data_IF_489850004990
#
_entry.id   IF_489850004990
#
_cell.length_a   1.000
_cell.length_b   1.000
_cell.length_c   1.000
_cell.angle_alpha   90.00
_cell.angle_beta   90.00
_cell.angle_gamma   90.00
#
_symmetry.space_group_name_H-M   'P 1'
#
loop_
_entity.id
_entity.type
_entity.pdbx_description
1 polymer ?
#
# COMPACT_ATOMS: atom_id res chain seq x y z
N UNK A 1 -37.79 35.40 40.67
CA UNK A 1 -38.26 35.07 38.85
C UNK A 1 -36.50 35.04 37.90
N UNK A 2 -36.47 34.07 37.33
CA UNK A 2 -34.95 33.16 37.07
C UNK A 2 -34.71 34.32 35.69
N UNK A 3 -33.45 35.10 36.06
CA UNK A 3 -32.18 35.36 34.84
C UNK A 3 -31.06 34.62 34.64
N UNK A 4 -31.08 33.01 35.16
CA UNK A 4 -29.96 32.15 34.93
C UNK A 4 -29.76 31.94 33.41
N UNK A 5 -30.93 32.02 32.93
CA UNK A 5 -31.31 30.65 31.47
C UNK A 5 -30.95 31.14 30.45
N UNK A 6 -30.70 32.99 30.06
CA UNK A 6 -30.29 33.74 28.76
C UNK A 6 -28.86 33.44 28.22
N UNK A 7 -28.17 33.36 29.51
CA UNK A 7 -26.75 33.08 29.15
C UNK A 7 -26.06 31.35 28.69
N UNK A 8 -27.36 30.59 29.10
CA UNK A 8 -26.70 29.07 28.25
C UNK A 8 -27.03 28.98 26.99
N UNK A 9 -27.86 29.36 26.34
CA UNK A 9 -28.62 28.98 25.08
C UNK A 9 -27.27 30.15 23.74
N UNK A 10 -26.53 31.39 24.79
CA UNK A 10 -25.59 31.30 23.15
C UNK A 10 -24.48 31.34 23.32
N UNK A 11 -23.85 30.12 24.36
CA UNK A 11 -23.05 29.25 24.45
C UNK A 11 -22.93 28.16 23.67
N UNK A 12 -23.75 27.79 23.35
CA UNK A 12 -23.95 26.29 22.71
C UNK A 12 -24.37 26.54 21.53
N UNK A 13 -25.05 28.13 20.81
CA UNK A 13 -25.03 28.33 19.51
C UNK A 13 -23.64 28.30 18.65
N UNK A 14 -21.82 28.80 19.60
CA UNK A 14 -21.23 29.10 19.07
C UNK A 14 -20.24 28.16 19.08
N UNK A 15 -20.45 26.95 19.79
CA UNK A 15 -19.87 25.60 19.39
C UNK A 15 -20.11 25.14 18.00
N UNK A 16 -21.08 25.35 17.18
CA UNK A 16 -21.65 25.22 16.22
C UNK A 16 -20.92 25.54 14.99
N UNK A 17 -20.68 26.91 15.17
CA UNK A 17 -20.26 27.64 14.35
C UNK A 17 -18.94 27.66 13.75
N UNK A 18 -18.17 26.70 14.87
CA UNK A 18 -16.16 26.80 14.60
C UNK A 18 -15.66 25.26 14.45
N UNK A 19 -16.91 24.32 14.07
CA UNK A 19 -16.66 22.72 13.87
C UNK A 19 -16.57 22.32 11.57
N UNK A 20 -17.08 23.82 11.37
CA UNK A 20 -17.22 23.86 9.88
C UNK A 20 -16.10 24.20 9.04
N UNK A 21 -14.84 24.92 10.02
CA UNK A 21 -14.09 25.06 9.20
C UNK A 21 -12.39 24.34 9.26
N UNK A 22 -12.96 23.05 9.11
CA UNK A 22 -11.15 22.34 8.77
C UNK A 22 -11.14 22.08 7.58
N UNK A 23 -10.15 23.00 6.84
CA UNK A 23 -9.72 22.75 5.48
C UNK A 23 -8.80 21.66 5.47
N UNK A 24 -9.58 20.25 5.21
CA UNK A 24 -8.77 19.45 5.07
C UNK A 24 -8.16 19.46 3.67
N UNK A 25 -6.98 19.82 3.58
CA UNK A 25 -5.92 19.75 2.55
C UNK A 25 -4.66 20.14 2.70
N UNK A 26 -3.94 20.21 3.78
CA UNK A 26 -2.56 20.50 3.57
C UNK A 26 -1.68 19.27 2.68
N UNK A 27 -2.01 19.14 1.62
CA UNK A 27 -0.42 18.57 1.00
C UNK A 27 0.25 18.82 1.13
N UNK A 28 0.93 18.43 2.10
CA UNK A 28 2.31 18.17 2.70
C UNK A 28 2.85 17.59 1.78
N UNK A 29 3.61 18.13 0.67
CA UNK A 29 4.57 17.60 -0.63
C UNK A 29 5.42 16.29 0.98
N UNK A 30 5.20 15.20 0.89
CA UNK A 30 5.87 14.40 1.37
C UNK A 30 6.96 14.39 1.20
N UNK A 31 8.03 14.47 1.90
CA UNK A 31 9.88 14.14 1.38
C UNK A 31 9.55 12.88 1.13
N UNK A 32 9.62 12.09 0.30
CA UNK A 32 9.81 10.91 -0.12
C UNK A 32 10.66 10.10 0.64
N UNK A 33 9.87 9.37 1.65
CA UNK A 33 10.30 8.61 2.61
C UNK A 33 10.68 7.19 2.42
N UNK A 34 11.76 6.81 2.09
CA UNK A 34 12.61 5.97 1.69
C UNK A 34 11.43 4.86 3.15
N UNK A 35 10.84 3.74 2.61
CA UNK A 35 10.16 2.96 3.63
C UNK A 35 10.26 1.31 2.71
N UNK A 36 10.12 0.51 3.72
CA UNK A 36 9.78 -0.92 3.90
C UNK A 36 8.50 -1.30 4.29
N UNK A 37 7.68 -2.00 2.72
CA UNK A 37 6.40 -2.76 3.33
C UNK A 37 6.50 -3.89 3.33
N UNK A 38 6.22 -4.67 3.89
CA UNK A 38 5.98 -6.41 3.79
C UNK A 38 4.73 -6.95 3.60
N UNK A 39 4.60 -7.64 2.45
CA UNK A 39 3.13 -7.78 2.37
C UNK A 39 3.28 -8.89 0.66
N UNK A 40 2.18 -9.17 0.92
CA UNK A 40 2.14 -10.61 -0.50
C UNK A 40 1.55 -9.81 -1.92
N UNK A 41 2.80 -10.46 -2.50
CA UNK A 41 2.60 -10.29 -4.09
C UNK A 41 1.74 -10.77 -4.93
N UNK A 42 0.94 -9.75 -5.37
CA UNK A 42 -0.40 -9.89 -5.89
C UNK A 42 -0.37 -9.95 -7.83
N UNK A 43 -1.09 -10.30 -8.08
CA UNK A 43 -1.96 -9.84 -9.79
C UNK A 43 -2.64 -8.43 -9.09
N UNK A 44 -2.49 -7.98 -9.46
CA UNK A 44 -3.26 -5.99 -9.13
C UNK A 44 -4.32 -5.89 -9.42
N UNK A 45 -4.24 -6.84 -10.97
CA UNK A 45 -6.03 -6.58 -11.72
C UNK A 45 -7.16 -7.66 -10.75
N UNK A 46 -6.24 -8.41 -10.23
CA UNK A 46 -7.31 -9.72 -10.15
C UNK A 46 -8.04 -9.12 -8.69
N UNK A 47 -6.81 -9.06 -7.68
CA UNK A 47 -6.86 -8.51 -6.50
C UNK A 47 -7.92 -7.04 -6.78
N UNK A 48 -7.83 -6.26 -7.14
CA UNK A 48 -8.54 -5.07 -7.50
C UNK A 48 -10.01 -5.18 -7.24
N UNK A 49 -10.08 -6.39 -8.77
CA UNK A 49 -11.57 -5.75 -9.92
C UNK A 49 -12.39 -7.40 -8.74
N UNK A 50 -11.46 -8.18 -8.05
CA UNK A 50 -12.12 -9.26 -7.63
C UNK A 50 -11.73 -9.87 -6.07
N UNK A 51 -10.54 -9.25 -5.67
CA UNK A 51 -10.75 -9.80 -4.26
C UNK A 51 -9.65 -11.12 -3.95
N UNK A 52 -9.09 -11.42 -5.28
CA UNK A 52 -8.50 -12.95 -5.60
C UNK A 52 -6.82 -12.50 -4.88
N UNK A 53 -6.76 -13.57 -3.98
CA UNK A 53 -5.01 -13.11 -3.50
C UNK A 53 -4.89 -14.97 -2.69
N UNK A 54 -3.92 -15.05 -2.35
CA UNK A 54 -3.56 -16.22 -1.13
C UNK A 54 -3.19 -17.36 -2.36
N UNK A 55 -2.98 -18.60 -1.67
CA UNK A 55 -1.77 -19.82 -2.52
C UNK A 55 -2.93 -20.46 -3.55
N UNK A 56 -4.02 -20.07 -3.02
CA UNK A 56 -5.24 -20.66 -4.09
C UNK A 56 -5.33 -19.51 -5.42
N UNK A 57 -5.05 -18.38 -5.40
CA UNK A 57 -4.98 -17.42 -6.62
C UNK A 57 -3.61 -17.48 -6.87
N UNK A 58 -2.51 -18.54 -6.61
CA UNK A 58 -1.46 -18.34 -6.83
C UNK A 58 -0.82 -18.29 -8.38
N UNK A 59 -1.35 -19.46 -8.84
CA UNK A 59 -1.45 -20.12 -10.34
C UNK A 59 -1.68 -18.87 -10.96
N UNK A 60 -2.83 -18.32 -11.30
CA UNK A 60 -3.48 -17.61 -11.53
C UNK A 60 -2.39 -16.45 -12.23
N UNK A 61 -2.32 -15.66 -10.85
CA UNK A 61 -1.67 -14.59 -10.52
C UNK A 61 0.28 -14.65 -11.33
N UNK A 62 0.68 -15.87 -11.32
CA UNK A 62 2.39 -15.87 -11.64
C UNK A 62 2.29 -16.22 -13.38
N UNK A 63 1.15 -17.10 -13.83
CA UNK A 63 0.73 -16.49 -15.24
C UNK A 63 0.35 -15.40 -15.57
N UNK A 64 -0.09 -14.39 -14.87
CA UNK A 64 -0.81 -13.14 -15.58
C UNK A 64 0.30 -12.44 -15.14
N UNK A 65 1.38 -12.16 -14.21
CA UNK A 65 2.50 -11.31 -13.78
C UNK A 65 3.66 -11.48 -14.91
N UNK A 66 3.85 -13.15 -14.98
CA UNK A 66 4.90 -13.49 -16.48
C UNK A 66 4.29 -12.92 -18.00
N UNK A 67 3.27 -12.70 -17.87
CA UNK A 67 2.52 -11.93 -19.19
C UNK A 67 2.53 -10.12 -18.97
N UNK A 68 2.95 -9.51 -17.77
CA UNK A 68 3.29 -8.20 -17.67
C UNK A 68 1.61 -7.38 -17.00
N UNK A 69 0.82 -8.36 -16.31
CA UNK A 69 0.14 -8.31 -15.67
C UNK A 69 0.65 -7.13 -14.05
N UNK A 70 -0.08 -5.78 -13.60
CA UNK A 70 0.48 -4.99 -13.01
C UNK A 70 0.43 -5.73 -11.72
N UNK A 71 1.91 -5.55 -10.90
CA UNK A 71 2.58 -6.20 -9.81
C UNK A 71 1.73 -5.26 -8.77
N UNK A 72 0.74 -5.73 -8.01
CA UNK A 72 0.96 -5.02 -6.59
C UNK A 72 1.21 -5.61 -5.02
N UNK A 73 1.47 -5.41 -4.15
CA UNK A 73 1.74 -5.64 -2.57
C UNK A 73 0.65 -4.98 -1.84
N UNK A 74 -0.09 -6.34 -1.11
CA UNK A 74 -1.07 -6.16 -0.15
C UNK A 74 -0.41 -6.10 1.64
N UNK A 75 -0.08 -5.29 2.01
CA UNK A 75 0.78 -5.70 3.50
C UNK A 75 -0.72 -5.89 4.60
N UNK A 76 -0.30 -6.32 5.77
CA UNK A 76 -0.95 -6.97 6.47
C UNK A 76 -2.73 -6.05 6.96
N UNK A 77 -2.38 -5.06 6.95
CA UNK A 77 -3.82 -4.20 6.87
C UNK A 77 -4.33 -3.64 6.02
N UNK A 78 -3.86 -4.34 4.65
CA UNK A 78 -5.16 -4.49 3.52
C UNK A 78 -4.45 -3.23 2.80
N UNK A 79 -3.37 -2.63 2.82
CA UNK A 79 -3.17 -1.34 2.18
C UNK A 79 -2.85 -2.07 1.06
N UNK A 80 -2.87 -1.05 -0.29
CA UNK A 80 -2.20 -1.64 -1.62
C UNK A 80 -0.69 -0.74 -1.87
N UNK A 81 0.22 -1.15 -2.53
CA UNK A 81 1.05 -0.70 -2.96
C UNK A 81 1.40 -1.20 -4.50
N UNK A 82 1.03 -0.29 -5.70
CA UNK A 82 1.69 0.00 -6.47
C UNK A 82 2.73 -0.69 -7.37
N UNK A 83 3.63 -1.50 -7.57
CA UNK A 83 4.84 -1.98 -7.69
C UNK A 83 5.22 -1.23 -8.80
N UNK A 84 6.29 0.01 -8.99
CA UNK A 84 6.41 0.24 -9.99
C UNK A 84 7.95 -0.10 -10.47
N UNK A 85 7.76 -1.47 -11.40
CA UNK A 85 8.80 -2.41 -11.76
C UNK A 85 8.65 -3.00 -13.01
N UNK A 86 8.94 -3.91 -14.01
CA UNK A 86 8.34 -5.06 -14.41
C UNK A 86 7.87 -6.33 -14.26
N UNK A 87 6.59 -6.31 -13.81
CA UNK A 87 6.51 -7.18 -13.06
C UNK A 87 6.40 -8.29 -13.64
N UNK A 88 6.92 -9.62 -14.40
CA UNK A 88 7.21 -10.61 -14.91
C UNK A 88 8.19 -10.77 -13.37
N UNK A 89 9.02 -10.09 -13.32
CA UNK A 89 10.19 -10.53 -12.54
C UNK A 89 9.69 -11.10 -11.02
N UNK A 90 8.16 -10.45 -10.82
CA UNK A 90 7.40 -10.59 -9.19
C UNK A 90 6.45 -11.93 -9.70
N UNK A 91 6.55 -12.84 -10.68
CA UNK A 91 5.60 -13.79 -10.78
C UNK A 91 6.66 -15.26 -9.73
N UNK A 92 7.46 -15.45 -9.80
CA UNK A 92 7.52 -16.40 -8.61
C UNK A 92 7.31 -16.40 -7.92
N UNK A 93 7.17 -14.86 -7.19
CA UNK A 93 6.89 -14.35 -5.48
C UNK A 93 5.41 -13.78 -5.56
N UNK A 94 4.49 -14.96 -6.53
CA UNK A 94 2.72 -14.62 -6.71
C UNK A 94 2.68 -15.46 -5.57
N UNK A 95 1.37 -14.89 -4.50
CA UNK A 95 1.15 -15.16 -3.07
C UNK A 95 2.24 -15.21 -1.91
N UNK A 96 3.37 -15.19 -2.64
CA UNK A 96 4.21 -14.58 -1.35
C UNK A 96 4.48 -13.54 0.00
N UNK A 97 4.46 -13.66 0.72
CA UNK A 97 5.06 -12.53 1.50
C UNK A 97 6.75 -12.51 1.36
N UNK A 98 6.79 -10.64 0.47
CA UNK A 98 7.90 -10.27 0.29
C UNK A 98 7.95 -8.67 1.32
N UNK A 99 9.35 -8.58 1.84
CA UNK A 99 9.67 -6.76 1.81
C UNK A 99 10.11 -6.01 0.69
N UNK A 100 9.72 -5.31 0.57
CA UNK A 100 10.22 -4.19 -0.38
C UNK A 100 10.79 -2.62 0.28
N UNK A 101 11.65 -2.73 -0.11
CA UNK A 101 12.30 -0.74 0.72
C UNK A 101 12.20 -0.13 -0.78
N UNK A 102 11.92 1.04 -0.75
CA UNK A 102 11.98 1.69 -1.54
C UNK A 102 11.53 2.86 -1.32
N UNK A 103 11.36 3.87 -2.39
CA UNK A 103 10.17 5.05 -2.50
C UNK A 103 8.88 5.29 -2.73
N UNK A 104 8.11 5.66 -1.82
CA UNK A 104 6.81 5.35 -1.43
C UNK A 104 6.19 6.49 -2.20
N UNK A 105 5.37 6.87 -2.63
CA UNK A 105 4.67 8.18 -2.92
C UNK A 105 3.14 7.67 -3.74
N UNK A 106 1.96 8.35 -2.67
CA UNK A 106 0.97 7.54 -3.20
C UNK A 106 0.51 6.42 -3.42
N UNK A 107 0.65 5.32 -2.44
CA UNK A 107 0.76 4.12 -2.81
C UNK A 107 0.90 3.46 -3.89
N UNK A 108 2.24 4.09 -4.51
CA UNK A 108 3.00 3.26 -5.72
C UNK A 108 4.69 3.55 -4.94
N UNK A 109 5.26 1.89 -5.19
CA UNK A 109 6.61 1.61 -4.35
C UNK A 109 7.63 1.61 -5.94
N UNK A 110 8.63 2.60 -5.70
CA UNK A 110 10.03 1.95 -6.54
C UNK A 110 10.50 1.85 -5.55
N UNK A 111 11.14 0.04 -6.09
CA UNK A 111 11.47 -0.59 -5.26
C UNK A 111 13.34 -0.44 -5.60
N UNK A 112 13.80 -0.70 -4.48
CA UNK A 112 15.66 -0.43 -4.14
C UNK A 112 16.20 -1.49 -3.62
N UNK A 113 15.44 -2.10 -2.30
CA UNK A 113 15.80 -3.46 -2.46
C UNK A 113 14.55 -4.25 -2.14
N UNK A 114 14.60 -5.56 -2.27
CA UNK A 114 14.10 -6.79 -1.60
C UNK A 114 14.46 -7.97 -0.80
N UNK A 115 13.19 -8.05 -0.29
CA UNK A 115 13.74 -9.31 0.43
C UNK A 115 12.56 -10.16 0.46
N UNK A 116 13.11 -11.52 0.52
CA UNK A 116 12.40 -12.61 0.17
C UNK A 116 12.31 -13.78 1.32
N UNK A 117 11.05 -14.68 2.20
CA UNK A 117 12.19 -16.13 2.91
C UNK A 117 12.49 -17.26 1.85
N UNK A 118 13.39 -17.33 2.02
CA UNK A 118 14.36 -18.41 1.85
C UNK A 118 15.31 -19.23 3.12
N UNK A 119 14.86 -20.43 3.00
CA UNK A 119 15.43 -21.51 3.68
C UNK A 119 15.12 -21.16 5.72
N UNK A 120 13.64 -20.57 5.67
CA UNK A 120 12.89 -19.70 6.79
C UNK A 120 13.56 -18.57 7.71
N UNK A 121 14.47 -17.63 6.45
CA UNK A 121 14.86 -16.53 7.07
C UNK A 121 14.60 -15.73 5.97
N UNK A 122 14.72 -13.78 6.15
CA UNK A 122 14.83 -13.06 5.03
C UNK A 122 16.31 -13.09 4.63
N UNK A 123 16.21 -13.34 3.25
CA UNK A 123 16.94 -12.89 2.22
C UNK A 123 17.35 -11.60 0.79
N UNK A 124 18.03 -11.31 0.47
CA UNK A 124 18.26 -10.18 -0.43
C UNK A 124 17.80 -10.65 -1.50
N UNK A 125 17.25 -10.48 -2.50
CA UNK A 125 16.37 -10.87 -4.07
C UNK A 125 17.77 -9.74 -4.82
N UNK A 126 18.39 -10.48 -5.38
CA UNK A 126 18.97 -9.32 -6.65
C UNK A 126 18.34 -8.76 -7.36
N UNK A 127 17.90 -7.16 -7.66
CA UNK A 127 16.99 -6.23 -8.59
C UNK A 127 17.42 -5.77 -9.88
N UNK A 128 17.03 -6.03 -11.10
CA UNK A 128 17.27 -5.14 -12.05
C UNK A 128 16.06 -4.52 -12.67
N UNK A 129 16.44 -3.12 -12.63
CA UNK A 129 15.43 -2.16 -12.87
C UNK A 129 14.36 -2.16 -12.06
N UNK A 130 14.42 -2.55 -10.69
CA UNK A 130 13.59 -2.70 -9.46
C UNK A 130 12.86 -3.83 -9.26
N UNK A 131 13.26 -4.64 -10.42
CA UNK A 131 12.26 -5.94 -10.25
C UNK A 131 13.26 -7.09 -10.15
N UNK A 132 13.25 -8.09 -9.59
CA UNK A 132 13.93 -9.43 -9.25
C UNK A 132 14.38 -10.02 -10.65
N UNK A 133 15.75 -10.61 -10.86
CA UNK A 133 15.76 -10.99 -12.00
C UNK A 133 15.34 -12.63 -12.50
N UNK A 134 14.36 -12.62 -13.48
CA UNK A 134 13.97 -14.15 -13.43
C UNK A 134 15.55 -15.07 -13.46
N UNK A 135 15.03 -16.13 -12.93
CA UNK A 135 16.00 -17.18 -12.96
C UNK A 135 16.11 -17.75 -14.35
#
# INVERSE_FOLDING_TARGET
MNKKKTSFVLFLLFSIAFGVLYPKNQATKQKTKDSQIEGEVVDLTCYTSRGLSGEGHKACATRCLTRGAPAGLVDKDGNIFVIIAPSPGYASYAAQTIRLSGNVEDGRISPKKMEAITEKKWAEVTLQGGSPKPE
#
